data_IF_901956928416
#
_entry.id   IF_901956928416
#
_cell.length_a   1.000
_cell.length_b   1.000
_cell.length_c   1.000
_cell.angle_alpha   90.00
_cell.angle_beta   90.00
_cell.angle_gamma   90.00
#
_symmetry.space_group_name_H-M   'P 1'
#
loop_
_entity.id
_entity.type
_entity.pdbx_description
1 polymer ?
#
# COMPACT_ATOMS: atom_id res chain seq x y z
N UNK A 1 6.99 -8.10 7.34
CA UNK A 1 7.45 -6.75 8.26
C UNK A 1 8.20 -6.20 7.85
N UNK A 2 7.53 -4.39 7.57
CA UNK A 2 8.31 -3.48 7.34
C UNK A 2 9.50 -3.46 8.10
N UNK A 3 11.10 -3.38 7.70
CA UNK A 3 12.36 -3.27 8.60
C UNK A 3 12.08 -2.43 9.50
N UNK A 4 12.38 -2.21 10.85
CA UNK A 4 12.36 -0.99 11.81
C UNK A 4 13.41 0.03 11.14
N UNK A 5 13.09 1.48 11.97
CA UNK A 5 13.77 2.19 11.15
C UNK A 5 15.36 2.30 12.42
N UNK A 6 16.36 2.55 11.66
CA UNK A 6 17.67 2.64 12.37
C UNK A 6 17.34 3.18 13.85
N UNK A 7 17.85 2.96 14.91
CA UNK A 7 18.13 3.02 16.22
C UNK A 7 16.73 2.81 16.71
N UNK A 8 15.78 2.20 16.20
CA UNK A 8 14.35 1.64 17.22
C UNK A 8 14.96 0.60 18.34
N UNK A 9 14.55 0.92 19.52
CA UNK A 9 14.85 0.21 20.81
C UNK A 9 13.29 -0.35 21.39
N UNK A 10 12.92 -1.34 21.10
CA UNK A 10 12.36 -2.43 21.81
C UNK A 10 12.15 -2.79 23.04
N UNK A 11 10.96 -2.05 24.01
CA UNK A 11 11.61 -2.78 25.11
C UNK A 11 11.99 -4.16 25.43
N UNK A 12 12.77 -4.46 26.41
CA UNK A 12 12.82 -5.74 26.83
C UNK A 12 12.20 -6.61 27.44
N UNK A 13 12.20 -8.26 27.28
CA UNK A 13 10.32 -8.65 27.78
C UNK A 13 10.29 -8.49 29.44
N UNK A 14 11.80 -7.65 30.40
CA UNK A 14 11.75 -7.46 31.94
C UNK A 14 11.26 -6.31 31.62
N UNK A 15 12.08 -5.69 30.79
CA UNK A 15 10.69 -3.84 30.80
C UNK A 15 9.71 -4.09 30.21
N UNK A 16 8.79 -4.74 29.86
CA UNK A 16 7.58 -4.69 29.27
C UNK A 16 6.83 -5.44 30.46
N UNK A 17 7.34 -6.39 31.31
CA UNK A 17 6.64 -7.01 32.53
C UNK A 17 6.51 -5.97 33.79
N UNK A 18 7.48 -4.79 33.69
CA UNK A 18 7.50 -3.71 34.48
C UNK A 18 6.64 -3.29 34.37
N UNK A 19 6.41 -2.62 32.94
CA UNK A 19 5.09 -1.70 32.44
C UNK A 19 4.14 -1.66 32.43
N UNK A 20 3.83 -3.32 32.40
CA UNK A 20 2.78 -3.88 32.48
C UNK A 20 2.32 -3.97 34.10
N UNK A 21 2.87 -3.96 34.57
CA UNK A 21 2.73 -4.20 36.43
C UNK A 21 2.33 -2.60 37.02
N UNK A 22 3.23 -1.92 36.20
CA UNK A 22 3.10 -0.33 36.81
C UNK A 22 1.80 -0.08 36.15
N UNK A 23 1.30 -0.53 35.06
CA UNK A 23 -0.22 -0.22 34.49
C UNK A 23 -1.55 -0.03 35.34
N UNK A 24 -1.12 -1.89 35.76
CA UNK A 24 -2.08 -2.47 36.20
C UNK A 24 -2.34 -1.87 37.79
N UNK A 25 -1.29 -1.44 38.49
CA UNK A 25 -1.30 -0.81 39.53
C UNK A 25 -2.20 0.51 39.91
N UNK A 26 -2.13 0.84 38.46
CA UNK A 26 -2.96 2.40 38.42
C UNK A 26 -4.32 2.18 38.36
N UNK A 27 -5.16 2.78 39.10
CA UNK A 27 -6.72 2.67 39.10
C UNK A 27 -7.27 3.70 38.21
N UNK A 28 -6.24 4.95 37.33
CA UNK A 28 -6.86 5.39 36.68
C UNK A 28 -6.33 4.73 35.02
N UNK A 29 -5.49 4.00 35.29
CA UNK A 29 -5.56 3.10 33.71
C UNK A 29 -6.43 1.99 33.62
N UNK A 30 -7.73 2.12 32.97
CA UNK A 30 -8.30 1.83 32.67
C UNK A 30 -7.94 0.66 31.32
N UNK A 31 -8.54 -0.95 31.22
CA UNK A 31 -7.95 -1.40 30.19
C UNK A 31 -9.11 -1.12 28.87
N UNK A 32 -8.66 -1.23 28.06
CA UNK A 32 -9.65 -1.01 27.06
C UNK A 32 -9.94 -2.21 25.95
N UNK A 33 -10.61 -3.20 26.24
CA UNK A 33 -10.92 -4.31 26.39
C UNK A 33 -12.16 -4.96 25.39
N UNK A 34 -12.23 -5.60 25.38
CA UNK A 34 -13.49 -6.08 23.87
C UNK A 34 -15.11 -5.73 24.74
N UNK A 35 -15.41 -5.36 25.86
CA UNK A 35 -16.45 -4.88 26.26
C UNK A 35 -16.37 -3.38 26.66
N UNK A 36 -15.34 -2.99 26.81
CA UNK A 36 -15.23 -1.46 26.50
C UNK A 36 -15.82 -0.80 25.29
N UNK A 37 -14.81 -1.58 24.15
CA UNK A 37 -15.01 -1.36 22.44
C UNK A 37 -16.48 -1.85 22.41
N UNK A 38 -17.31 -2.60 22.98
CA UNK A 38 -18.79 -3.18 22.55
C UNK A 38 -19.55 -2.16 22.98
N UNK A 39 -18.81 -0.92 23.74
CA UNK A 39 -19.86 0.37 23.79
C UNK A 39 -19.58 1.53 23.51
N UNK A 40 -18.66 1.16 23.05
CA UNK A 40 -17.53 2.61 22.32
C UNK A 40 -18.70 2.99 21.23
N UNK A 41 -19.04 4.54 21.07
CA UNK A 41 -19.33 4.68 19.57
C UNK A 41 -18.47 5.26 18.88
N UNK A 42 -19.15 4.76 17.52
CA UNK A 42 -18.43 5.54 16.62
C UNK A 42 -17.97 7.06 16.17
N UNK A 43 -16.92 7.44 16.10
CA UNK A 43 -16.24 8.74 15.49
C UNK A 43 -17.77 9.79 14.71
N UNK A 44 -17.94 8.60 14.26
CA UNK A 44 -19.38 9.25 13.49
C UNK A 44 -20.75 9.64 14.60
N UNK A 45 -20.60 9.24 15.08
CA UNK A 45 -21.79 9.18 16.44
C UNK A 45 -21.10 10.41 17.60
N UNK A 46 -20.01 10.33 17.92
CA UNK A 46 -19.18 10.97 18.38
C UNK A 46 -18.57 12.20 18.50
N UNK A 47 -18.57 13.28 17.25
CA UNK A 47 -17.90 14.19 16.78
C UNK A 47 -19.38 14.70 16.04
N UNK A 48 -19.28 16.22 16.12
CA UNK A 48 -20.25 16.99 14.96
C UNK A 48 -19.88 16.54 13.28
N UNK A 49 -20.82 16.58 12.66
CA UNK A 49 -20.99 16.30 11.20
C UNK A 49 -19.74 16.80 10.33
N UNK A 50 -19.19 17.96 10.26
CA UNK A 50 -18.29 18.81 9.76
C UNK A 50 -16.93 18.32 10.61
N UNK A 51 -16.70 18.25 11.76
CA UNK A 51 -15.40 17.36 12.27
C UNK A 51 -14.84 15.98 12.17
N UNK A 52 -16.39 15.22 11.45
CA UNK A 52 -16.26 13.84 11.29
C UNK A 52 -15.54 13.99 9.60
N UNK A 53 -16.13 14.95 8.95
CA UNK A 53 -15.76 15.20 7.69
C UNK A 53 -14.63 15.74 7.43
N UNK A 54 -14.17 16.82 8.14
CA UNK A 54 -12.83 16.99 7.62
C UNK A 54 -11.90 16.32 8.82
N UNK A 55 -12.09 15.02 9.79
CA UNK A 55 -10.96 14.21 9.58
C UNK A 55 -11.09 13.24 9.22
N UNK A 56 -12.05 12.84 7.96
CA UNK A 56 -11.78 12.02 7.10
C UNK A 56 -10.92 12.15 6.17
N UNK A 57 -11.66 13.81 5.39
CA UNK A 57 -10.80 14.58 4.27
C UNK A 57 -9.16 14.90 4.84
N UNK A 58 -8.90 14.44 6.04
CA UNK A 58 -7.36 14.51 6.40
C UNK A 58 -6.86 13.01 6.00
N UNK A 59 -7.79 12.32 5.79
CA UNK A 59 -7.35 10.97 5.44
C UNK A 59 -6.64 10.54 4.13
N UNK A 60 -5.32 10.99 3.92
CA UNK A 60 -4.50 10.83 2.61
C UNK A 60 -5.40 9.54 2.03
N UNK A 61 -5.35 9.58 0.66
CA UNK A 61 -4.83 7.94 0.13
C UNK A 61 -4.13 7.33 0.21
N UNK A 62 -3.90 6.27 0.56
CA UNK A 62 -2.57 5.85 0.73
C UNK A 62 -2.27 4.47 -0.09
N UNK A 63 -1.36 5.09 -0.88
CA UNK A 63 -0.30 4.70 -2.11
C UNK A 63 -0.44 5.32 -3.23
N UNK A 64 0.14 4.83 -4.59
CA UNK A 64 -0.18 5.47 -5.74
C UNK A 64 -1.45 5.86 -6.28
N UNK A 65 -2.12 7.00 -6.64
CA UNK A 65 -3.71 6.64 -7.80
C UNK A 65 -3.93 6.00 -8.35
N UNK A 66 -4.79 5.24 -8.54
CA UNK A 66 -4.89 4.06 -9.12
C UNK A 66 -5.13 4.48 -10.48
N UNK A 67 -4.39 4.02 -11.37
CA UNK A 67 -4.30 4.42 -12.88
C UNK A 67 -5.40 3.91 -13.76
N UNK A 68 -5.80 4.89 -14.22
CA UNK A 68 -7.18 5.10 -14.73
C UNK A 68 -7.43 3.51 -16.07
N UNK A 69 -5.82 3.68 -16.45
CA UNK A 69 -5.63 2.27 -17.27
C UNK A 69 -4.36 1.43 -16.79
N UNK A 70 -5.12 0.69 -16.88
CA UNK A 70 -3.81 0.00 -15.90
C UNK A 70 -3.46 -0.95 -17.27
N UNK A 71 -1.83 -1.50 -17.35
CA UNK A 71 -1.17 -2.46 -18.31
C UNK A 71 -1.78 -3.79 -17.88
N UNK A 72 -2.02 -4.42 -18.61
CA UNK A 72 -2.27 -5.87 -18.44
C UNK A 72 -1.29 -6.54 -19.17
N UNK A 73 -0.64 -7.23 -17.77
CA UNK A 73 0.23 -8.52 -17.94
C UNK A 73 -0.29 -9.48 -18.56
N UNK A 74 0.27 -9.85 -20.06
CA UNK A 74 0.10 -10.75 -20.48
C UNK A 74 1.14 -11.92 -21.18
N UNK A 75 1.16 -13.11 -21.13
CA UNK A 75 2.46 -14.23 -21.26
C UNK A 75 2.11 -13.99 -22.67
N UNK A 76 3.38 -14.19 -23.46
CA UNK A 76 3.45 -14.09 -24.82
C UNK A 76 4.84 -14.63 -25.00
N UNK A 77 4.70 -15.85 -26.21
CA UNK A 77 5.98 -16.17 -26.66
C UNK A 77 6.73 -15.35 -27.42
N UNK A 78 7.73 -15.06 -27.39
CA UNK A 78 8.42 -14.42 -28.52
C UNK A 78 9.71 -14.92 -28.78
N UNK A 79 9.96 -14.69 -30.26
CA UNK A 79 11.41 -15.44 -31.07
C UNK A 79 12.81 -15.25 -29.83
N UNK A 80 13.60 -15.90 -29.60
CA UNK A 80 15.00 -15.53 -28.68
C UNK A 80 16.01 -14.14 -29.50
N UNK A 81 15.93 -14.46 -30.93
CA UNK A 81 16.66 -13.37 -31.17
C UNK A 81 16.14 -11.95 -31.27
N UNK A 82 15.00 -12.05 -31.08
CA UNK A 82 14.41 -10.90 -31.21
C UNK A 82 14.13 -10.61 -29.80
N UNK A 83 14.00 -11.18 -28.53
CA UNK A 83 14.09 -10.96 -27.03
C UNK A 83 15.32 -10.58 -26.85
N UNK A 84 16.69 -11.12 -27.24
CA UNK A 84 17.99 -10.84 -27.44
C UNK A 84 18.30 -9.66 -27.61
N UNK A 85 17.80 -8.91 -28.78
CA UNK A 85 18.20 -7.88 -29.42
C UNK A 85 17.26 -6.24 -28.91
N UNK A 86 16.09 -6.76 -28.09
CA UNK A 86 15.36 -6.12 -27.39
C UNK A 86 15.86 -6.01 -26.03
N UNK A 87 16.25 -7.43 -25.18
CA UNK A 87 17.39 -6.86 -23.73
C UNK A 87 18.54 -6.26 -24.11
N UNK A 88 18.86 -6.40 -24.99
CA UNK A 88 20.54 -5.66 -25.43
C UNK A 88 20.68 -3.85 -24.95
N UNK A 89 19.22 -3.30 -25.43
CA UNK A 89 18.88 -2.47 -25.36
C UNK A 89 18.88 -1.54 -23.80
N UNK A 90 18.96 -2.72 -22.45
CA UNK A 90 19.40 -2.44 -21.19
C UNK A 90 17.70 -1.75 -20.88
N UNK A 91 17.70 -1.12 -19.64
CA UNK A 91 16.30 -0.54 -18.63
C UNK A 91 15.55 0.09 -19.98
N UNK A 92 14.68 -0.69 -19.30
CA UNK A 92 13.00 -0.70 -20.31
C UNK A 92 12.99 -0.95 -21.96
N UNK A 93 13.78 -1.62 -21.69
CA UNK A 93 13.32 -2.60 -23.12
C UNK A 93 12.02 -3.35 -23.63
N UNK A 94 11.04 -3.66 -22.36
CA UNK A 94 9.70 -4.31 -22.30
C UNK A 94 8.83 -2.51 -22.76
N UNK A 95 9.23 -1.69 -22.40
CA UNK A 95 8.46 0.17 -22.79
C UNK A 95 8.85 -0.20 -24.68
N UNK A 96 9.87 -0.25 -25.07
CA UNK A 96 10.32 -0.46 -26.28
C UNK A 96 9.58 -1.28 -26.99
N UNK A 97 9.39 -2.31 -26.29
CA UNK A 97 8.95 -3.59 -27.57
C UNK A 97 7.13 -3.37 -27.41
N UNK A 98 6.55 -2.85 -26.54
CA UNK A 98 5.42 -1.96 -26.40
C UNK A 98 5.03 -1.11 -27.32
N UNK A 99 6.03 0.32 -27.58
CA UNK A 99 5.92 0.91 -28.28
C UNK A 99 6.39 0.41 -29.93
N UNK A 100 7.02 -0.89 -30.21
CA UNK A 100 6.92 -1.06 -31.33
C UNK A 100 5.79 -1.78 -31.77
N UNK A 101 5.21 -2.63 -30.82
CA UNK A 101 3.85 -3.35 -31.42
C UNK A 101 2.81 -2.04 -31.72
N UNK A 102 2.47 -0.70 -30.96
CA UNK A 102 1.56 0.17 -31.26
C UNK A 102 2.00 0.73 -32.39
N UNK A 103 3.47 0.94 -32.64
CA UNK A 103 3.73 1.18 -34.08
C UNK A 103 3.21 0.20 -35.44
N UNK A 104 4.08 -0.98 -34.95
CA UNK A 104 2.90 -1.72 -35.99
C UNK A 104 1.25 -1.70 -36.16
N UNK A 105 1.12 -1.53 -35.20
CA UNK A 105 -0.74 -1.29 -35.40
C UNK A 105 -1.37 -0.25 -36.59
N UNK A 106 -0.48 0.87 -35.87
CA UNK A 106 -0.51 1.72 -36.81
C UNK A 106 -0.52 2.10 -38.28
N UNK A 107 0.76 1.26 -38.45
CA UNK A 107 1.53 1.01 -39.78
C UNK A 107 0.54 -0.05 -40.27
N UNK A 108 0.09 -0.75 -39.74
CA UNK A 108 -0.69 -2.44 -40.34
C UNK A 108 -2.08 -2.07 -39.72
N UNK A 109 -3.03 -1.43 -39.91
CA UNK A 109 -4.81 -1.86 -39.27
C UNK A 109 -4.88 -3.08 -39.41
N UNK A 110 -5.16 -3.48 -37.99
CA UNK A 110 -5.72 -5.28 -37.70
C UNK A 110 -6.99 -4.84 -37.89
N UNK A 111 -7.16 -5.37 -39.81
CA UNK A 111 -8.38 -5.32 -40.00
C UNK A 111 -8.55 -4.75 -41.91
N UNK A 112 -7.72 -5.91 -42.41
CA UNK A 112 -8.72 -5.72 -43.96
C UNK A 112 -9.54 -7.29 -43.89
#
# INVERSE_FOLDING_TARGET
>A
MPKLKAGHISPAPQENAAINAGIAADDDARELDDAWFAKAKPASEAFAPETYAALVAMKRPRGRPKADETKVFTAIRLDADLLDAFKATGKGWQTRVNAALRQFITEHPLGQ
#
